data_IF_084969661222
#
_entry.id   IF_084969661222
#
_cell.length_a   1.000
_cell.length_b   1.000
_cell.length_c   1.000
_cell.angle_alpha   90.00
_cell.angle_beta   90.00
_cell.angle_gamma   90.00
#
_symmetry.space_group_name_H-M   'P 1'
#
loop_
_entity.id
_entity.type
_entity.pdbx_description
1 polymer ?
#
# COMPACT_ATOMS: atom_id res chain seq x y z
N UNK A 1 -21.35 30.00 -8.14
CA UNK A 1 -20.71 29.42 -9.06
C UNK A 1 -20.06 28.51 -9.42
N UNK A 2 -20.11 27.29 -9.73
CA UNK A 2 -18.54 26.26 -9.24
C UNK A 2 -17.97 26.79 -10.15
N UNK A 3 -16.73 27.33 -9.07
CA UNK A 3 -15.25 27.40 -9.66
C UNK A 3 -15.11 26.05 -10.15
N UNK A 4 -14.43 26.32 -12.41
CA UNK A 4 -14.52 25.59 -13.17
C UNK A 4 -12.72 24.59 -12.42
N UNK A 5 -12.86 23.93 -11.97
CA UNK A 5 -11.41 23.07 -11.28
C UNK A 5 -10.41 22.85 -12.59
N UNK A 6 -9.19 22.85 -12.40
CA UNK A 6 -8.37 22.87 -13.72
C UNK A 6 -8.01 21.24 -13.34
N UNK A 7 -7.98 20.92 -14.61
CA UNK A 7 -7.49 19.62 -14.68
C UNK A 7 -6.52 19.00 -14.02
N UNK A 8 -5.43 19.50 -14.12
CA UNK A 8 -4.19 19.63 -13.10
C UNK A 8 -4.33 19.49 -11.66
N UNK A 9 -5.09 20.38 -11.28
CA UNK A 9 -5.64 20.87 -9.28
C UNK A 9 -6.69 19.45 -9.40
N UNK A 10 -7.11 19.02 -10.42
CA UNK A 10 -8.17 17.34 -9.66
C UNK A 10 -7.05 16.32 -10.10
N UNK A 11 -6.34 16.52 -10.84
CA UNK A 11 -5.25 15.62 -10.96
C UNK A 11 -4.30 15.38 -9.77
N UNK A 12 -3.79 16.76 -8.98
CA UNK A 12 -3.05 17.16 -7.68
C UNK A 12 -3.86 16.54 -6.24
N UNK A 13 -4.58 16.62 -6.70
CA UNK A 13 -6.05 16.18 -5.38
C UNK A 13 -6.11 14.92 -5.28
N UNK A 14 -6.40 14.01 -6.52
CA UNK A 14 -6.87 12.59 -6.44
C UNK A 14 -5.45 11.95 -6.44
N UNK A 15 -4.19 12.52 -7.11
CA UNK A 15 -3.18 11.82 -6.45
C UNK A 15 -2.62 11.79 -4.85
N UNK A 16 -3.21 13.34 -4.16
CA UNK A 16 -2.94 13.28 -2.77
C UNK A 16 -3.62 12.26 -2.38
N UNK A 17 -4.97 12.09 -2.34
CA UNK A 17 -5.99 10.94 -1.64
C UNK A 17 -5.57 9.78 -1.58
N UNK A 18 -5.49 9.30 -2.77
CA UNK A 18 -4.62 8.49 -3.23
C UNK A 18 -3.45 7.50 -2.57
N UNK A 19 -2.83 8.56 -2.34
CA UNK A 19 -1.16 8.36 -1.61
C UNK A 19 -1.72 7.83 0.06
N UNK A 20 -2.60 9.01 0.51
CA UNK A 20 -2.95 8.85 1.37
C UNK A 20 -3.62 7.29 1.84
N UNK A 21 -4.21 7.33 0.80
CA UNK A 21 -5.41 5.73 0.89
C UNK A 21 -4.48 4.81 1.51
N UNK A 22 -3.21 4.11 -0.01
CA UNK A 22 -1.62 3.53 0.16
C UNK A 22 -1.24 3.75 2.00
N UNK A 23 -0.99 4.52 2.08
CA UNK A 23 -0.40 4.99 3.23
C UNK A 23 -1.19 4.14 4.74
N UNK A 24 -2.56 4.74 4.36
CA UNK A 24 -3.60 4.08 5.87
C UNK A 24 -3.48 2.64 5.33
N UNK A 25 -3.44 2.07 4.43
CA UNK A 25 -3.61 0.62 3.64
C UNK A 25 -2.22 0.06 4.45
N UNK A 26 -1.32 0.36 3.99
CA UNK A 26 -0.14 -0.07 4.65
C UNK A 26 -0.18 -0.03 6.25
N UNK A 27 -0.57 1.03 6.92
CA UNK A 27 -0.88 1.37 8.60
C UNK A 27 -1.82 -0.18 9.08
N UNK A 28 -2.69 -0.48 8.27
CA UNK A 28 -3.68 -1.31 8.76
C UNK A 28 -2.79 -2.82 8.74
N UNK A 29 -1.80 -2.96 7.67
CA UNK A 29 -1.26 -4.37 7.70
C UNK A 29 -0.46 -4.10 8.47
N UNK A 30 0.64 -3.15 8.82
CA UNK A 30 1.46 -3.06 9.53
C UNK A 30 0.65 -3.81 11.66
N UNK A 31 0.11 -2.92 11.36
CA UNK A 31 -0.89 -2.94 12.91
C UNK A 31 -1.35 -4.40 13.11
N UNK A 32 -1.40 -5.34 12.00
CA UNK A 32 -2.04 -6.88 11.86
C UNK A 32 -1.18 -7.32 11.94
N UNK A 33 -0.11 -7.28 11.25
CA UNK A 33 1.58 -7.96 11.18
C UNK A 33 2.10 -7.97 12.61
N UNK A 34 2.19 -6.71 13.61
CA UNK A 34 2.76 -6.76 14.93
C UNK A 34 1.47 -7.64 15.54
N UNK A 35 0.03 -7.05 15.87
CA UNK A 35 -0.59 -7.93 16.68
C UNK A 35 -0.56 -9.70 16.45
N UNK A 36 -0.53 -9.89 15.56
CA UNK A 36 -0.53 -11.37 15.20
C UNK A 36 0.61 -11.97 15.63
N UNK A 37 1.44 -11.49 14.75
CA UNK A 37 3.51 -12.07 15.47
C UNK A 37 3.51 -12.04 17.04
N UNK A 38 3.06 -10.58 17.85
CA UNK A 38 2.99 -10.69 19.04
C UNK A 38 2.10 -12.12 19.90
N UNK A 39 1.28 -12.29 19.32
CA UNK A 39 0.21 -13.14 19.60
C UNK A 39 0.37 -14.69 18.77
N UNK A 40 1.47 -15.09 18.40
CA UNK A 40 1.93 -16.28 17.81
C UNK A 40 3.38 -16.72 18.65
N UNK A 41 4.26 -15.35 19.35
CA UNK A 41 5.53 -15.22 20.33
C UNK A 41 4.87 -15.65 21.47
N UNK A 42 3.62 -15.30 21.87
CA UNK A 42 2.89 -15.73 22.99
C UNK A 42 2.73 -17.32 23.07
N UNK A 43 2.23 -17.31 22.19
CA UNK A 43 1.08 -18.96 22.30
C UNK A 43 2.61 -19.86 21.75
N UNK A 44 3.72 -19.48 21.39
CA UNK A 44 4.96 -20.53 21.14
C UNK A 44 6.09 -20.37 22.69
N UNK A 45 5.76 -19.48 23.36
CA UNK A 45 6.61 -19.35 24.48
C UNK A 45 5.83 -20.44 25.30
N UNK A 46 4.42 -20.24 25.39
CA UNK A 46 3.67 -20.84 26.74
C UNK A 46 3.39 -22.24 26.11
N UNK A 47 3.09 -22.53 24.86
CA UNK A 47 2.89 -24.14 24.96
C UNK A 47 4.10 -24.91 23.95
N UNK A 48 5.27 -24.19 23.55
CA UNK A 48 6.02 -25.19 22.90
C UNK A 48 7.76 -24.52 23.02
N UNK A 49 7.67 -23.84 24.37
CA UNK A 49 8.89 -22.94 24.79
C UNK A 49 10.54 -23.88 23.68
N UNK A 50 10.78 -24.69 23.67
CA UNK A 50 11.91 -25.65 23.34
C UNK A 50 12.12 -25.45 21.74
N UNK A 51 10.89 -25.35 20.95
CA UNK A 51 10.74 -25.09 19.75
C UNK A 51 10.37 -23.78 18.49
N UNK A 52 11.30 -22.98 18.60
CA UNK A 52 10.60 -21.53 18.41
C UNK A 52 10.03 -21.11 17.15
N UNK A 53 9.03 -21.78 16.57
CA UNK A 53 8.41 -21.71 15.32
C UNK A 53 7.63 -20.33 15.31
N UNK A 54 7.69 -19.44 15.99
CA UNK A 54 7.19 -18.14 15.38
C UNK A 54 8.04 -17.46 14.85
N UNK A 55 9.21 -17.67 14.46
CA UNK A 55 9.82 -16.94 13.25
C UNK A 55 9.70 -16.76 12.06
N UNK A 56 9.14 -18.72 11.92
CA UNK A 56 8.92 -19.13 10.36
C UNK A 56 7.75 -18.01 9.81
N UNK A 57 6.07 -17.25 10.67
CA UNK A 57 5.65 -16.76 10.34
C UNK A 57 6.24 -14.83 10.29
N UNK A 58 6.68 -14.74 10.85
CA UNK A 58 7.38 -13.62 11.67
C UNK A 58 8.29 -12.95 10.09
N UNK A 59 8.66 -14.02 9.49
CA UNK A 59 9.57 -13.50 8.32
C UNK A 59 9.45 -13.97 7.27
N UNK A 60 8.41 -15.04 6.79
CA UNK A 60 7.77 -15.22 5.88
C UNK A 60 6.71 -14.12 5.92
N UNK A 61 5.93 -13.52 6.56
CA UNK A 61 5.23 -12.02 6.28
C UNK A 61 5.98 -11.22 6.35
N UNK A 62 7.24 -10.94 7.08
CA UNK A 62 7.43 -9.57 6.99
C UNK A 62 8.30 -9.33 5.92
N UNK A 63 7.99 -10.17 5.05
CA UNK A 63 8.52 -10.11 3.34
C UNK A 63 7.83 -8.68 3.02
N UNK A 64 6.40 -9.97 3.33
CA UNK A 64 5.01 -9.12 2.50
C UNK A 64 5.20 -8.07 3.28
N UNK A 65 5.16 -7.73 3.96
CA UNK A 65 4.77 -6.23 5.02
C UNK A 65 6.01 -5.26 4.12
N UNK A 66 7.54 -5.66 4.11
CA UNK A 66 8.15 -4.74 3.39
C UNK A 66 7.80 -4.10 1.71
N UNK A 67 7.26 -5.44 1.22
CA UNK A 67 6.86 -5.13 -0.27
C UNK A 67 5.92 -3.57 -0.19
N UNK A 68 4.71 -3.99 0.83
CA UNK A 68 3.59 -3.20 0.83
C UNK A 68 4.31 -1.54 1.58
N UNK A 69 5.23 -1.67 2.53
CA UNK A 69 6.07 -0.48 2.62
C UNK A 69 6.70 0.47 1.43
N UNK A 70 7.41 -0.51 0.63
CA UNK A 70 8.00 0.10 -0.49
C UNK A 70 6.70 1.09 -1.65
N UNK A 71 6.18 -0.14 -2.07
CA UNK A 71 4.82 0.50 -2.60
C UNK A 71 4.33 2.03 -2.20
N UNK A 72 4.05 1.78 -0.79
CA UNK A 72 2.93 3.04 -0.29
C UNK A 72 3.69 4.02 0.03
N UNK A 73 5.43 4.10 0.13
CA UNK A 73 6.09 5.59 0.42
C UNK A 73 7.17 5.33 -0.52
N UNK A 74 7.66 4.64 -1.07
CA UNK A 74 8.86 5.08 -2.38
C UNK A 74 8.30 4.94 -4.30
N UNK A 75 7.06 4.08 -4.22
CA UNK A 75 6.47 3.88 -5.83
C UNK A 75 5.19 4.30 -5.73
N UNK A 76 4.70 4.74 -5.01
CA UNK A 76 2.97 5.29 -5.20
C UNK A 76 2.90 6.14 -6.43
N UNK A 77 3.50 7.21 -6.24
CA UNK A 77 3.85 8.69 -7.27
C UNK A 77 4.10 8.42 -8.25
N UNK A 78 5.34 7.24 -8.58
CA UNK A 78 5.87 6.73 -9.92
C UNK A 78 4.80 6.21 -10.53
N UNK A 79 4.23 4.80 -9.68
CA UNK A 79 2.97 4.27 -9.93
C UNK A 79 1.47 5.04 -10.84
N UNK A 80 1.31 6.35 -9.84
CA UNK A 80 0.44 7.12 -9.98
C UNK A 80 0.50 7.87 -11.38
N UNK A 81 1.80 8.53 -11.47
CA UNK A 81 1.56 9.23 -13.03
C UNK A 81 2.39 7.82 -14.03
N UNK A 82 2.11 6.82 -14.04
CA UNK A 82 2.21 5.97 -14.82
C UNK A 82 1.12 6.16 -15.58
N UNK A 83 -0.10 5.49 -14.06
CA UNK A 83 -1.37 5.66 -14.48
C UNK A 83 -1.95 6.32 -15.27
N UNK A 84 -1.54 7.74 -14.82
CA UNK A 84 -2.23 8.67 -15.55
C UNK A 84 -1.82 8.86 -17.03
N UNK A 85 -0.36 8.69 -16.97
CA UNK A 85 0.31 8.79 -18.80
C UNK A 85 -0.85 7.67 -19.60
N UNK A 86 -0.97 6.71 -19.30
CA UNK A 86 -1.67 5.70 -19.63
C UNK A 86 -3.02 5.94 -19.90
N UNK A 87 -3.40 6.80 -18.92
CA UNK A 87 -5.01 7.01 -19.06
C UNK A 87 -5.01 7.68 -20.32
N UNK A 88 -4.05 9.21 -20.03
CA UNK A 88 -4.21 9.89 -21.29
C UNK A 88 -4.24 9.42 -23.08
N UNK A 89 -3.18 8.15 -22.46
CA UNK A 89 -3.13 8.00 -23.69
C UNK A 89 -4.02 6.82 -24.29
N UNK A 90 -4.99 6.51 -23.42
CA UNK A 90 -6.07 5.12 -23.97
C UNK A 90 -7.18 6.79 -24.36
N UNK A 91 -7.32 7.49 -23.48
CA UNK A 91 -8.49 8.71 -24.45
C UNK A 91 -8.05 9.53 -25.10
N UNK A 92 -6.94 9.28 -25.71
CA UNK A 92 -6.54 9.96 -26.94
C UNK A 92 -7.14 9.02 -27.86
N UNK A 93 -6.54 7.85 -27.88
CA UNK A 93 -7.02 7.16 -28.82
C UNK A 93 -8.72 6.66 -29.27
N UNK A 94 -9.16 6.64 -28.12
CA UNK A 94 -10.51 6.74 -28.20
C UNK A 94 -11.04 7.97 -29.05
N UNK A 95 -10.66 8.75 -28.66
CA UNK A 95 -10.75 10.05 -29.46
C UNK A 95 -10.66 10.13 -30.71
N UNK A 96 -9.92 9.77 -31.49
CA UNK A 96 -9.08 9.62 -32.72
C UNK A 96 -10.09 7.91 -33.47
N UNK A 97 -10.91 7.41 -32.34
CA UNK A 97 -11.86 6.52 -33.40
C UNK A 97 -13.06 7.05 -34.00
#
# INVERSE_FOLDING_TARGET
>A
MAEEISLEDYKNAYREIKTEAEKRGFLVHLVVYVLVNTMLISINFIYSPEDIWFFYPLIGWGIGITAHYLNAVRWIEKLLKEMEAKAEYRAREIKKK
#
